data_IF_370920081719
#
_entry.id   IF_370920081719
#
_cell.length_a   1.000
_cell.length_b   1.000
_cell.length_c   1.000
_cell.angle_alpha   90.00
_cell.angle_beta   90.00
_cell.angle_gamma   90.00
#
_symmetry.space_group_name_H-M   'P 1'
#
loop_
_entity.id
_entity.type
_entity.pdbx_description
1 polymer ?
#
# COMPACT_ATOMS: atom_id res chain seq x y z
N UNK A 1 -0.64 -5.52 10.77
CA UNK A 1 -1.47 -4.49 10.40
C UNK A 1 -0.33 -3.28 9.41
N UNK A 2 0.35 -2.82 10.06
CA UNK A 2 1.25 -1.28 9.68
C UNK A 2 2.46 -2.01 8.13
N UNK A 3 2.84 -3.03 8.47
CA UNK A 3 3.69 -3.67 7.03
C UNK A 3 2.82 -3.92 6.26
N UNK A 4 1.24 -4.51 6.28
CA UNK A 4 0.44 -4.83 4.83
C UNK A 4 -0.09 -3.71 3.95
N UNK A 5 -0.19 -2.46 5.18
CA UNK A 5 -0.34 -1.11 4.83
C UNK A 5 0.63 -0.53 3.83
N UNK A 6 1.99 -0.80 4.16
CA UNK A 6 2.97 -0.45 3.19
C UNK A 6 3.15 -0.80 2.22
N UNK A 7 2.85 -1.90 1.93
CA UNK A 7 2.85 -2.43 0.61
C UNK A 7 1.59 -2.13 -0.21
N UNK A 8 0.67 -1.65 0.32
CA UNK A 8 -0.79 -1.12 -0.24
C UNK A 8 0.17 0.08 -0.92
N UNK A 9 0.45 0.76 -0.07
CA UNK A 9 0.89 2.26 -0.09
C UNK A 9 2.18 2.52 -1.30
N UNK A 10 2.58 1.17 -1.00
CA UNK A 10 3.96 0.93 -2.55
C UNK A 10 3.29 0.67 -3.96
N UNK A 11 2.63 -0.41 -3.75
CA UNK A 11 1.44 -0.48 -5.64
C UNK A 11 0.45 0.43 -5.65
N UNK A 12 0.34 0.92 -4.58
CA UNK A 12 -0.88 2.53 -4.73
C UNK A 12 0.02 3.47 -5.62
N UNK A 13 1.11 4.26 -4.93
CA UNK A 13 2.15 5.38 -5.82
C UNK A 13 2.79 4.68 -6.86
N UNK A 14 2.80 3.46 -7.06
CA UNK A 14 3.60 2.86 -8.18
C UNK A 14 2.53 2.66 -9.50
N UNK A 15 0.92 2.41 -9.41
CA UNK A 15 0.06 2.32 -10.09
C UNK A 15 -0.78 3.36 -10.49
N UNK A 16 -1.06 4.46 -9.42
CA UNK A 16 -1.34 6.19 -9.87
C UNK A 16 -0.42 6.40 -10.91
N UNK A 17 -0.81 7.12 -11.72
CA UNK A 17 -0.06 8.35 -12.91
C UNK A 17 0.27 9.21 -12.05
N UNK A 18 1.93 9.47 -12.48
CA UNK A 18 2.62 10.42 -11.86
C UNK A 18 2.12 11.84 -11.65
N UNK A 19 1.58 12.04 -12.79
CA UNK A 19 0.88 13.92 -12.83
C UNK A 19 -0.81 13.92 -12.05
N UNK A 20 -0.95 12.48 -10.63
CA UNK A 20 -1.93 12.83 -10.37
C UNK A 20 -0.99 12.76 -8.89
N UNK A 21 -1.35 14.11 -8.00
CA UNK A 21 -1.27 14.46 -6.52
C UNK A 21 -2.27 14.06 -6.10
N UNK A 22 -4.00 13.06 -5.81
CA UNK A 22 -4.90 13.00 -5.05
C UNK A 22 -5.16 11.78 -5.42
N UNK A 23 -5.31 10.61 -4.48
CA UNK A 23 -6.32 9.82 -4.52
C UNK A 23 -6.31 9.63 -3.18
N UNK A 24 -7.61 8.12 -3.26
CA UNK A 24 -7.69 7.09 -1.81
C UNK A 24 -8.20 5.83 -2.25
N UNK A 25 -7.69 5.52 -0.94
CA UNK A 25 -7.94 4.07 -0.37
C UNK A 25 -8.80 3.77 0.17
N UNK A 26 -9.80 2.91 -0.12
CA UNK A 26 -10.86 2.00 0.69
C UNK A 26 -10.56 0.95 1.18
N UNK A 27 -10.57 0.42 2.21
CA UNK A 27 -10.21 -0.50 2.74
C UNK A 27 -11.43 -1.05 3.31
N UNK A 28 -12.05 -2.67 2.96
CA UNK A 28 -13.11 -3.07 3.43
C UNK A 28 -12.73 -3.87 4.70
N UNK A 29 -12.92 -4.20 5.41
CA UNK A 29 -12.88 -5.12 6.93
C UNK A 29 -13.41 -6.44 6.15
N UNK A 30 -12.41 -7.32 6.27
CA UNK A 30 -12.88 -8.77 6.00
C UNK A 30 -14.25 -9.43 6.98
N UNK A 31 -14.17 -8.95 8.12
CA UNK A 31 -15.39 -9.46 8.42
C UNK A 31 -16.85 -8.93 8.93
N UNK A 32 -16.84 -7.48 8.66
CA UNK A 32 -17.60 -6.82 8.11
C UNK A 32 -17.49 -5.86 6.78
N UNK A 33 -18.37 -6.23 5.68
CA UNK A 33 -18.22 -5.48 4.14
C UNK A 33 -18.79 -4.34 4.20
N UNK A 34 -19.53 -3.90 5.72
CA UNK A 34 -20.59 -2.58 6.07
C UNK A 34 -19.24 -1.95 6.08
N UNK A 35 -18.24 -1.96 7.22
CA UNK A 35 -16.98 -1.18 7.35
C UNK A 35 -15.89 -1.14 6.76
N UNK A 36 -15.89 0.36 5.96
CA UNK A 36 -15.16 0.66 4.66
C UNK A 36 -14.15 1.86 5.68
N UNK A 37 -12.83 1.84 5.83
CA UNK A 37 -11.82 2.52 6.09
C UNK A 37 -11.58 3.31 4.87
N UNK A 38 -11.74 4.30 4.60
CA UNK A 38 -11.21 5.47 3.88
C UNK A 38 -10.10 6.40 3.95
N UNK A 39 -8.88 6.31 3.34
CA UNK A 39 -7.79 7.21 3.64
C UNK A 39 -7.91 7.73 2.17
N UNK A 40 -7.53 9.54 2.31
CA UNK A 40 -7.64 9.82 1.27
C UNK A 40 -5.97 10.88 1.49
N UNK A 41 -5.44 10.78 -0.01
CA UNK A 41 -3.68 10.89 -0.02
C UNK A 41 -3.67 12.18 -1.16
N UNK A 42 -2.61 13.08 -0.51
CA UNK A 42 -2.99 14.53 -1.29
C UNK A 42 -1.01 14.50 -1.12
N UNK A 43 -0.37 14.64 -2.15
CA UNK A 43 0.74 14.86 -2.75
C UNK A 43 1.40 16.38 -2.43
N UNK A 44 2.14 16.79 -1.66
CA UNK A 44 2.64 17.86 -1.72
C UNK A 44 3.87 18.24 -2.62
N UNK A 45 4.22 19.51 -2.63
CA UNK A 45 5.46 19.89 -3.39
C UNK A 45 6.93 19.22 -3.35
N UNK A 46 6.87 18.94 -1.96
CA UNK A 46 7.74 17.70 -1.62
C UNK A 46 8.02 16.31 -1.79
N UNK A 47 6.99 16.13 -2.83
CA UNK A 47 6.91 14.56 -3.08
C UNK A 47 6.08 13.92 -1.81
N UNK A 48 5.96 13.91 -0.78
CA UNK A 48 5.28 13.70 0.73
C UNK A 48 3.74 13.96 0.34
N UNK A 49 2.88 12.83 0.81
CA UNK A 49 1.73 11.93 0.75
C UNK A 49 0.99 12.98 2.17
N UNK A 50 0.41 13.69 2.43
CA UNK A 50 -0.35 13.57 3.48
C UNK A 50 -1.58 12.85 3.14
N UNK A 51 -1.62 12.16 4.68
CA UNK A 51 -2.73 10.94 4.29
C UNK A 51 -3.90 11.65 5.90
N UNK A 52 -5.29 11.46 5.33
CA UNK A 52 -6.16 11.74 6.43
C UNK A 52 -7.62 10.64 6.03
N UNK A 53 -7.30 9.82 7.08
CA UNK A 53 -8.63 8.72 7.38
C UNK A 53 -9.97 9.68 7.49
N UNK A 54 -10.75 9.41 6.87
CA UNK A 54 -11.98 9.76 6.51
C UNK A 54 -13.21 10.33 8.09
N UNK A 55 -12.66 8.86 8.68
CA UNK A 55 -13.24 8.40 9.99
C UNK A 55 -12.50 9.33 11.25
N UNK A 56 -11.76 9.87 11.12
CA UNK A 56 -10.87 10.79 11.96
C UNK A 56 -10.27 11.79 11.52
N UNK A 57 -9.95 12.85 11.01
CA UNK A 57 -9.81 14.07 9.88
C UNK A 57 -8.12 14.67 10.93
N UNK A 58 -8.60 14.65 12.23
CA UNK A 58 -7.28 15.07 12.66
C UNK A 58 -6.06 14.47 13.12
N UNK A 59 -6.41 12.63 12.66
CA UNK A 59 -4.98 11.69 12.43
C UNK A 59 -4.75 12.04 11.38
N UNK A 60 -3.99 12.76 10.96
CA UNK A 60 -3.20 12.75 9.96
C UNK A 60 -1.49 12.17 9.65
N UNK A 61 -1.32 11.16 9.30
CA UNK A 61 -0.16 11.08 8.83
C UNK A 61 0.35 11.78 7.78
N UNK A 62 1.85 11.48 7.20
CA UNK A 62 2.84 11.91 6.06
C UNK A 62 3.18 10.84 5.85
N UNK A 63 3.28 10.25 4.57
CA UNK A 63 4.21 9.44 3.84
C UNK A 63 4.79 9.75 3.15
N UNK A 64 6.46 8.93 3.03
CA UNK A 64 7.03 9.50 1.58
C UNK A 64 8.14 8.10 1.08
N UNK A 65 8.06 8.00 0.01
CA UNK A 65 9.34 6.53 -0.03
C UNK A 65 10.79 7.49 -0.52
N UNK A 66 11.83 7.50 0.68
CA UNK A 66 13.26 8.36 -0.23
C UNK A 66 13.72 7.66 -1.18
N UNK A 67 14.83 8.07 -1.66
CA UNK A 67 15.68 7.64 -3.12
C UNK A 67 16.54 6.47 -2.65
N UNK A 68 16.64 5.66 -1.17
CA UNK A 68 16.75 4.82 -1.27
C UNK A 68 15.73 3.63 -1.00
N UNK A 69 14.53 3.93 -1.33
CA UNK A 69 13.15 3.68 -0.86
C UNK A 69 13.04 2.88 0.57
N UNK A 70 13.34 4.12 1.24
CA UNK A 70 12.95 3.37 2.78
C UNK A 70 11.48 3.74 2.43
N UNK A 71 10.42 3.45 3.33
CA UNK A 71 8.83 4.12 3.69
C UNK A 71 8.88 4.81 4.82
N UNK A 72 8.82 6.50 5.05
CA UNK A 72 9.04 7.32 5.95
C UNK A 72 7.55 7.29 6.05
N UNK A 73 7.19 7.06 7.43
CA UNK A 73 6.12 7.97 8.18
C UNK A 73 6.32 8.64 9.28
N UNK A 74 5.48 10.15 9.35
CA UNK A 74 5.39 10.77 10.01
C UNK A 74 3.92 11.06 10.45
N UNK A 75 4.07 10.93 11.88
CA UNK A 75 3.20 11.56 12.67
C UNK A 75 2.39 12.99 12.70
N UNK A 76 1.17 13.76 12.02
CA UNK A 76 1.15 14.72 11.79
C UNK A 76 0.88 15.51 13.50
N UNK A 77 0.90 15.43 14.05
CA UNK A 77 0.49 15.77 15.30
C UNK A 77 1.77 15.97 16.57
N UNK A 78 2.16 14.68 16.80
CA UNK A 78 3.62 14.73 17.24
C UNK A 78 4.65 14.76 16.71
N UNK A 79 5.33 14.74 15.23
CA UNK A 79 5.84 14.94 14.50
C UNK A 79 7.06 13.70 13.99
N UNK A 80 6.67 13.03 14.88
CA UNK A 80 7.59 11.61 15.40
C UNK A 80 7.51 10.65 13.78
N UNK A 81 8.54 10.82 13.21
CA UNK A 81 9.00 9.56 12.47
C UNK A 81 9.50 8.42 12.54
N UNK A 82 9.06 7.88 11.39
CA UNK A 82 9.37 5.88 11.73
C UNK A 82 9.82 6.03 10.23
N UNK A 83 11.05 4.92 10.09
CA UNK A 83 11.78 4.48 8.74
C UNK A 83 11.53 3.24 8.72
N UNK A 84 11.23 2.42 7.40
CA UNK A 84 10.89 1.39 7.02
C UNK A 84 11.91 1.13 5.74
N UNK A 85 13.13 -0.18 6.09
CA UNK A 85 13.72 -0.08 4.56
C UNK A 85 13.33 -1.09 4.16
N UNK A 86 12.05 -0.93 3.24
CA UNK A 86 11.44 -1.67 2.37
C UNK A 86 11.93 -2.50 1.53
N UNK A 87 12.43 -2.07 0.44
CA UNK A 87 13.32 -2.38 -0.52
C UNK A 87 14.63 -3.11 -0.39
N UNK A 88 15.29 -2.63 0.90
CA UNK A 88 16.37 -3.52 1.45
C UNK A 88 16.41 -4.84 2.30
N UNK A 89 14.79 -4.67 2.64
CA UNK A 89 14.60 -5.68 3.70
C UNK A 89 13.78 -7.11 2.49
N UNK A 90 12.83 -6.17 1.24
CA UNK A 90 11.84 -7.17 0.27
C UNK A 90 12.24 -6.91 -0.86
N UNK A 91 12.55 -8.25 -1.86
CA UNK A 91 11.94 -7.92 -2.74
C UNK A 91 10.73 -8.18 -3.70
N UNK A 92 10.38 -7.27 -4.75
CA UNK A 92 9.35 -6.65 -5.18
C UNK A 92 9.01 -7.78 -6.71
N UNK A 93 8.32 -8.49 -7.02
CA UNK A 93 8.27 -9.19 -8.25
C UNK A 93 6.98 -8.88 -8.46
N UNK A 94 6.67 -8.63 -10.07
CA UNK A 94 5.60 -8.15 -10.75
C UNK A 94 5.46 -8.78 -11.54
N UNK A 95 4.24 -9.34 -12.09
CA UNK A 95 4.18 -10.52 -13.24
C UNK A 95 4.56 -9.29 -14.73
N UNK A 96 4.39 -8.20 -14.83
CA UNK A 96 4.61 -7.45 -15.46
C UNK A 96 5.23 -6.04 -15.49
N UNK A 97 5.98 -5.63 -15.92
CA UNK A 97 7.02 -4.73 -16.23
C UNK A 97 6.15 -3.14 -15.93
N UNK A 98 5.17 -2.87 -16.86
CA UNK A 98 4.23 -1.81 -16.72
C UNK A 98 3.53 -1.90 -15.55
N UNK A 99 3.66 -0.91 -14.22
CA UNK A 99 2.74 -1.47 -12.74
C UNK A 99 1.19 -1.18 -13.36
N UNK A 100 0.80 -0.07 -14.36
CA UNK A 100 -0.49 -0.23 -14.98
C UNK A 100 -1.53 -1.30 -15.14
N UNK A 101 -0.03 -2.12 -15.69
CA UNK A 101 -0.81 -3.50 -16.40
C UNK A 101 -0.43 -4.89 -15.46
N UNK A 102 0.33 -4.50 -14.52
CA UNK A 102 0.70 -5.63 -13.11
C UNK A 102 -0.94 -6.21 -12.69
N UNK A 103 -1.18 -7.37 -12.95
CA UNK A 103 -2.34 -8.22 -12.21
C UNK A 103 -1.88 -8.56 -11.13
N UNK A 104 -0.47 -8.72 -10.78
CA UNK A 104 -0.12 -9.93 -9.44
C UNK A 104 1.09 -9.40 -9.27
N UNK A 105 1.72 -9.31 -7.96
CA UNK A 105 2.56 -8.63 -7.27
C UNK A 105 3.11 -9.55 -5.97
N UNK A 106 4.11 -9.74 -5.96
CA UNK A 106 4.86 -10.58 -5.17
C UNK A 106 5.80 -10.09 -3.96
N UNK A 107 5.83 -10.11 -2.82
CA UNK A 107 6.77 -9.30 -1.66
C UNK A 107 7.25 -10.14 -1.27
N UNK A 108 9.12 -10.34 -1.29
CA UNK A 108 9.51 -11.37 -1.04
C UNK A 108 10.53 -11.07 0.28
N UNK A 109 10.95 -11.68 1.21
CA UNK A 109 12.46 -11.48 2.35
C UNK A 109 13.30 -11.60 1.06
N UNK A 110 14.68 -11.12 1.40
CA UNK A 110 15.87 -10.94 1.01
C UNK A 110 16.83 -11.99 1.79
N UNK A 111 16.42 -11.66 3.13
CA UNK A 111 16.95 -12.28 3.95
C UNK A 111 16.89 -13.73 4.04
N UNK A 112 17.90 -14.94 3.21
CA UNK A 112 17.37 -16.22 3.65
C UNK A 112 17.59 -17.15 4.11
N UNK A 113 17.65 -16.74 5.64
CA UNK A 113 18.09 -17.54 6.72
C UNK A 113 16.75 -17.24 7.42
N UNK A 114 16.30 -16.66 7.66
CA UNK A 114 15.23 -16.49 9.03
C UNK A 114 13.94 -16.98 8.35
N UNK A 115 13.66 -18.64 9.19
CA UNK A 115 12.38 -18.75 9.11
C UNK A 115 10.73 -17.55 9.08
N UNK A 116 11.18 -17.06 7.84
CA UNK A 116 10.37 -16.13 8.35
C UNK A 116 9.70 -14.97 6.80
N UNK A 117 7.85 -15.25 7.07
CA UNK A 117 7.50 -14.93 6.11
C UNK A 117 7.63 -15.67 4.25
N UNK A 118 6.48 -16.35 4.24
CA UNK A 118 6.44 -16.59 2.64
C UNK A 118 5.83 -15.79 2.06
N UNK A 119 6.82 -15.47 0.86
CA UNK A 119 5.88 -14.49 0.25
C UNK A 119 4.65 -13.89 -0.06
N UNK A 120 4.41 -12.97 -0.04
CA UNK A 120 3.35 -12.42 -0.10
C UNK A 120 3.05 -12.15 -1.31
N UNK A 121 1.63 -12.79 -1.74
CA UNK A 121 1.43 -12.82 -3.03
C UNK A 121 0.36 -11.29 -3.39
N UNK A 122 -0.06 -10.95 -3.87
CA UNK A 122 -1.16 -9.75 -4.16
C UNK A 122 -1.45 -9.85 -5.44
N UNK A 123 -2.98 -10.14 -6.01
CA UNK A 123 -3.71 -9.46 -7.11
C UNK A 123 -4.75 -8.39 -7.34
N UNK A 124 -3.98 -7.80 -8.40
CA UNK A 124 -4.39 -6.74 -8.97
C UNK A 124 -5.58 -6.86 -9.57
N UNK A 125 -6.28 -5.99 -9.40
CA UNK A 125 -8.48 -6.22 -10.54
C UNK A 125 -8.22 -4.62 -11.18
N UNK A 126 -8.19 -4.51 -12.51
CA UNK A 126 -8.60 -3.51 -13.00
C UNK A 126 -10.27 -2.84 -12.96
N UNK A 127 -11.00 -2.29 -11.81
CA UNK A 127 -12.12 -2.09 -11.58
C UNK A 127 -12.49 -0.66 -12.52
N UNK A 128 -12.08 0.22 -13.28
CA UNK A 128 -12.12 0.98 -14.01
C UNK A 128 -11.03 1.81 -14.61
N UNK A 129 -11.13 2.94 -15.36
CA UNK A 129 -10.30 3.51 -15.64
C UNK A 129 -9.03 4.05 -14.62
N UNK A 130 -9.62 4.54 -13.64
CA UNK A 130 -8.46 5.20 -12.59
C UNK A 130 -9.21 4.59 -11.25
N UNK A 131 -9.41 3.28 -11.35
CA UNK A 131 -9.92 2.66 -10.22
C UNK A 131 -9.32 1.11 -10.44
N UNK A 132 -8.04 0.68 -9.20
CA UNK A 132 -7.85 -0.90 -9.41
C UNK A 132 -8.40 -1.43 -7.82
N UNK A 133 -8.46 -2.78 -7.51
CA UNK A 133 -8.85 -3.96 -6.56
C UNK A 133 -7.85 -4.54 -6.19
N UNK A 134 -6.94 -4.06 -5.18
CA UNK A 134 -5.88 -5.15 -4.34
C UNK A 134 -6.53 -6.19 -3.75
N UNK A 135 -6.27 -7.68 -3.98
CA UNK A 135 -6.49 -8.48 -3.15
C UNK A 135 -5.38 -9.28 -2.30
N UNK A 136 -5.48 -10.17 -1.45
CA UNK A 136 -4.18 -10.59 -0.89
C UNK A 136 -4.98 -12.09 -1.58
N UNK A 137 -4.06 -12.80 -2.44
CA UNK A 137 -4.13 -13.83 -2.89
C UNK A 137 -3.74 -15.15 -1.27
N UNK A 138 -5.32 -15.80 -1.56
CA UNK A 138 -5.45 -16.53 -0.31
C UNK A 138 -4.72 -17.72 -0.11
N UNK A 139 -4.53 -18.43 -1.65
CA UNK A 139 -4.21 -20.05 -2.19
C UNK A 139 -2.75 -19.73 -1.89
N UNK A 140 -1.99 -18.86 -2.26
CA UNK A 140 -0.69 -18.76 -1.61
C UNK A 140 -0.16 -18.06 -0.32
N UNK A 141 -1.07 -17.70 0.09
CA UNK A 141 -1.24 -16.85 1.38
C UNK A 141 -1.72 -17.71 2.64
N UNK A 142 -1.57 -18.72 2.94
CA UNK A 142 -2.70 -19.91 3.58
C UNK A 142 -2.52 -19.53 5.05
N UNK A 143 -0.64 -18.96 5.35
CA UNK A 143 -0.57 -18.72 6.43
C UNK A 143 -1.06 -17.31 7.29
N UNK A 144 -1.86 -16.30 6.80
CA UNK A 144 -1.79 -15.15 6.76
C UNK A 144 -2.84 -14.67 6.80
N UNK A 145 -3.88 -14.97 7.27
CA UNK A 145 -5.36 -15.18 7.55
C UNK A 145 -5.83 -13.95 5.91
N UNK A 146 -6.99 -13.51 6.59
CA UNK A 146 -8.10 -13.27 5.25
C UNK A 146 -7.47 -11.22 5.36
N UNK A 147 -7.18 -11.00 4.82
CA UNK A 147 -6.65 -9.33 4.79
C UNK A 147 -8.26 -8.58 4.18
N UNK A 148 -8.14 -7.17 4.29
CA UNK A 148 -8.95 -5.74 4.16
C UNK A 148 -8.92 -6.13 2.15
N UNK A 149 -10.38 -6.46 1.42
CA UNK A 149 -9.84 -5.64 0.11
C UNK A 149 -9.61 -4.33 0.05
N UNK A 150 -8.84 -3.98 -0.63
CA UNK A 150 -8.48 -2.67 -1.18
C UNK A 150 -8.19 -1.86 -2.04
N UNK A 151 -9.09 -0.62 -2.47
CA UNK A 151 -9.40 -0.30 -3.49
C UNK A 151 -8.70 0.76 -3.55
N UNK A 152 -8.20 1.33 -4.68
CA UNK A 152 -7.30 2.84 -5.01
C UNK A 152 -8.31 3.50 -5.89
N UNK A 153 -8.33 4.90 -5.86
CA UNK A 153 -9.54 5.51 -6.62
C UNK A 153 -8.47 6.66 -6.61
N UNK A 154 -8.25 7.49 -7.88
CA UNK A 154 -7.59 8.43 -8.17
C UNK A 154 -8.30 9.48 -9.73
N UNK A 155 -8.23 10.63 -9.42
CA UNK A 155 -8.73 11.45 -10.79
C UNK A 155 -7.42 11.89 -11.85
#
# INVERSE_FOLDING_TARGET
MMMTFVFIFYMATNMVPANVDQFKIEAQNPSDKTDTIILNFDRDKTGRWKVVPNHKPDDIMFFKFDDQSNFIMQDGQEGKEKTYPLLQKMSVEKNHKKWKKATSVTFKNIEKDKKGLKGLVFDIQKSGKRKRTITMDTDKNKDIGELPTMTVIWE
#
